data_IF_153307905428
#
_entry.id   IF_153307905428
#
_cell.length_a   1.000
_cell.length_b   1.000
_cell.length_c   1.000
_cell.angle_alpha   90.00
_cell.angle_beta   90.00
_cell.angle_gamma   90.00
#
_symmetry.space_group_name_H-M   'P 1'
#
loop_
_entity.id
_entity.type
_entity.pdbx_description
1 polymer ?
#
# COMPACT_ATOMS: atom_id res chain seq x y z
N UNK A 1 -28.87 10.06 6.78
CA UNK A 1 -27.45 10.61 7.37
C UNK A 1 -27.32 8.91 7.96
N UNK A 2 -26.26 8.56 7.42
CA UNK A 2 -25.54 6.90 7.81
C UNK A 2 -24.28 7.84 8.10
N UNK A 3 -24.12 7.45 9.72
CA UNK A 3 -22.83 7.44 10.54
C UNK A 3 -22.02 6.65 10.33
N UNK A 4 -20.86 7.12 9.88
CA UNK A 4 -19.82 6.26 9.39
C UNK A 4 -18.66 5.64 10.76
N UNK A 5 -18.53 4.24 10.79
CA UNK A 5 -18.10 3.61 12.32
C UNK A 5 -16.98 4.31 12.89
N UNK A 6 -16.84 4.36 13.86
CA UNK A 6 -16.13 5.36 14.44
C UNK A 6 -14.58 3.86 14.94
N UNK A 7 -14.48 3.19 14.23
CA UNK A 7 -13.58 2.43 14.26
C UNK A 7 -11.81 2.67 13.65
N UNK A 8 -11.81 3.56 12.67
CA UNK A 8 -10.76 3.67 12.37
C UNK A 8 -9.52 4.25 13.65
N UNK A 9 -9.71 4.92 13.97
CA UNK A 9 -8.80 5.16 14.86
C UNK A 9 -8.06 3.87 15.93
N UNK A 10 -9.12 2.82 16.38
CA UNK A 10 -8.51 1.96 17.12
C UNK A 10 -7.46 0.75 16.38
N UNK A 11 -7.62 0.98 14.94
CA UNK A 11 -6.82 -0.32 14.64
C UNK A 11 -5.53 0.84 13.67
N UNK A 12 -5.19 1.65 13.94
CA UNK A 12 -4.11 2.75 14.09
C UNK A 12 -3.41 2.52 15.43
N UNK A 13 -4.28 2.88 16.80
CA UNK A 13 -4.01 3.19 17.89
C UNK A 13 -3.17 1.53 18.27
N UNK A 14 -3.88 0.34 18.14
CA UNK A 14 -3.58 -0.43 18.18
C UNK A 14 -2.04 -0.89 17.73
N UNK A 15 -2.10 -0.45 16.54
CA UNK A 15 -0.59 -0.63 15.85
C UNK A 15 0.65 0.48 16.89
N UNK A 16 0.03 1.38 17.20
CA UNK A 16 1.62 1.92 17.97
C UNK A 16 1.63 1.27 19.26
N UNK A 17 0.74 0.89 19.65
CA UNK A 17 0.48 -0.14 21.00
C UNK A 17 1.51 -1.47 21.13
N UNK A 18 1.83 -1.85 20.12
CA UNK A 18 2.78 -3.22 20.02
C UNK A 18 4.07 -2.92 19.87
N UNK A 19 4.56 -1.57 19.46
CA UNK A 19 6.08 -1.54 19.41
C UNK A 19 6.61 -0.91 20.77
N UNK A 20 6.22 -1.21 21.74
CA UNK A 20 6.58 -0.48 23.13
C UNK A 20 7.25 -1.72 24.10
N UNK A 21 7.06 -2.97 23.23
CA UNK A 21 7.88 -3.87 24.52
C UNK A 21 8.66 -5.08 23.57
N UNK A 22 9.76 -4.50 23.56
CA UNK A 22 10.75 -5.68 23.15
C UNK A 22 12.53 -5.09 23.28
N UNK A 23 12.55 -4.92 24.67
CA UNK A 23 13.86 -4.83 25.47
C UNK A 23 14.98 -6.14 25.23
N UNK A 24 15.80 -6.55 24.92
CA UNK A 24 16.85 -7.38 25.90
C UNK A 24 17.81 -7.68 24.49
N UNK A 25 19.50 -6.96 24.59
CA UNK A 25 20.78 -6.79 24.06
C UNK A 25 20.96 -8.50 24.02
N UNK A 26 21.33 -8.84 23.29
CA UNK A 26 22.97 -10.05 23.46
C UNK A 26 24.35 -9.47 22.02
N UNK A 27 25.10 -8.79 22.44
CA UNK A 27 26.18 -8.62 21.74
C UNK A 27 27.04 -9.91 21.30
N UNK A 28 28.11 -9.94 20.70
CA UNK A 28 28.43 -11.04 19.76
C UNK A 28 29.49 -12.09 19.86
N UNK A 29 29.93 -13.16 18.84
CA UNK A 29 31.19 -14.03 18.80
C UNK A 29 31.16 -14.14 17.14
N UNK A 30 32.31 -14.26 16.87
CA UNK A 30 33.39 -14.16 15.33
C UNK A 30 33.60 -15.55 15.67
N UNK A 31 33.46 -16.18 14.22
CA UNK A 31 34.53 -16.85 13.23
C UNK A 31 34.27 -16.99 11.99
N UNK A 32 35.52 -16.75 11.32
CA UNK A 32 35.54 -16.98 10.21
C UNK A 32 35.92 -18.39 9.10
N UNK A 33 34.94 -18.52 7.81
CA UNK A 33 36.08 -18.75 6.87
C UNK A 33 35.58 -19.47 5.74
N UNK A 34 35.54 -19.26 4.46
CA UNK A 34 36.12 -20.42 3.27
C UNK A 34 34.62 -20.03 2.31
N UNK A 35 35.52 -19.17 1.23
CA UNK A 35 35.04 -19.78 -0.54
C UNK A 35 34.51 -20.62 -0.67
N UNK A 36 33.76 -20.63 -1.57
CA UNK A 36 33.44 -21.65 -2.87
C UNK A 36 32.66 -20.65 -3.91
N UNK A 37 32.94 -20.42 -4.87
CA UNK A 37 32.31 -19.85 -6.40
C UNK A 37 31.55 -20.73 -6.72
N UNK A 38 29.97 -21.09 -6.95
CA UNK A 38 29.23 -21.77 -8.30
C UNK A 38 28.19 -20.89 -8.45
N UNK A 39 28.23 -20.46 -9.61
CA UNK A 39 27.28 -19.88 -10.33
C UNK A 39 26.15 -20.67 -10.21
N UNK A 40 25.04 -19.90 -9.99
CA UNK A 40 23.82 -20.13 -9.98
C UNK A 40 22.91 -18.96 -10.34
N UNK A 41 22.17 -18.88 -10.78
CA UNK A 41 20.66 -18.09 -11.34
C UNK A 41 19.99 -17.67 -10.07
N UNK A 42 20.15 -16.74 -9.57
CA UNK A 42 19.12 -16.48 -8.57
C UNK A 42 17.80 -16.80 -8.87
N UNK A 43 17.35 -17.59 -8.79
CA UNK A 43 16.07 -18.14 -8.10
C UNK A 43 15.62 -17.61 -6.88
N UNK A 44 15.46 -16.87 -6.30
CA UNK A 44 15.15 -16.64 -5.05
C UNK A 44 13.66 -16.97 -4.68
N UNK A 45 13.88 -18.35 -4.25
CA UNK A 45 12.31 -18.64 -3.50
C UNK A 45 11.11 -18.00 -3.28
N UNK A 46 10.31 -17.10 -4.00
CA UNK A 46 9.68 -16.80 -3.35
C UNK A 46 8.55 -17.40 -3.08
N UNK A 47 8.11 -17.35 -1.56
CA UNK A 47 7.00 -18.18 -0.63
C UNK A 47 5.83 -17.18 -0.71
N UNK A 48 4.90 -17.68 -1.08
CA UNK A 48 3.76 -17.47 -0.75
C UNK A 48 3.33 -17.12 0.52
N UNK A 49 3.36 -16.51 1.36
CA UNK A 49 3.02 -16.09 2.47
C UNK A 49 1.51 -15.91 3.20
N UNK A 50 0.57 -15.52 2.28
CA UNK A 50 -0.73 -15.60 2.55
C UNK A 50 -1.56 -14.98 1.15
N UNK A 51 -2.38 -15.78 1.19
CA UNK A 51 -3.69 -15.66 0.18
C UNK A 51 -4.63 -15.66 0.77
N UNK A 52 -5.70 -14.69 0.55
CA UNK A 52 -6.98 -14.11 1.22
C UNK A 52 -7.87 -13.62 0.11
N UNK A 53 -9.48 -14.14 0.33
CA UNK A 53 -10.37 -13.44 -0.33
C UNK A 53 -11.34 -13.21 0.67
N UNK A 54 -12.04 -11.63 0.65
CA UNK A 54 -12.88 -11.18 2.09
C UNK A 54 -14.39 -11.51 1.03
N UNK A 55 -15.36 -11.69 2.16
CA UNK A 55 -16.57 -11.75 1.83
C UNK A 55 -16.96 -10.78 0.89
N UNK A 56 -16.66 -9.70 1.04
CA UNK A 56 -16.55 -8.39 0.04
C UNK A 56 -15.85 -8.39 -1.23
N UNK A 57 -15.23 -9.15 -1.86
CA UNK A 57 -14.43 -9.86 -2.75
C UNK A 57 -13.04 -8.90 -3.03
N UNK A 58 -12.43 -8.37 -2.28
CA UNK A 58 -11.04 -7.81 -2.10
C UNK A 58 -10.39 -9.44 -1.96
N UNK A 59 -9.15 -9.62 -2.97
CA UNK A 59 -8.19 -10.28 -2.94
C UNK A 59 -6.88 -9.54 -2.59
N UNK A 60 -6.14 -10.66 -1.98
CA UNK A 60 -5.00 -10.00 -1.28
C UNK A 60 -3.75 -11.08 -1.19
N UNK A 61 -2.48 -10.91 -1.92
CA UNK A 61 -1.85 -12.32 -2.03
C UNK A 61 -0.52 -11.36 -1.49
N UNK A 62 -0.09 -12.19 -0.57
CA UNK A 62 1.57 -11.41 0.43
C UNK A 62 2.52 -12.37 -0.01
N UNK A 63 3.80 -12.37 -0.44
CA UNK A 63 4.47 -12.66 -0.67
C UNK A 63 5.99 -12.41 -0.04
N UNK A 64 6.72 -13.09 0.10
CA UNK A 64 8.22 -12.50 0.97
C UNK A 64 9.34 -12.33 0.00
N UNK A 65 9.96 -12.01 -0.29
CA UNK A 65 10.99 -11.59 -1.13
C UNK A 65 12.51 -11.51 -0.47
N UNK A 66 12.23 -11.59 0.90
CA UNK A 66 13.28 -11.21 1.45
C UNK A 66 13.20 -10.87 3.11
N UNK A 67 14.17 -11.06 3.93
CA UNK A 67 14.35 -10.59 5.16
C UNK A 67 13.58 -8.71 5.27
N UNK A 68 12.30 -8.61 5.93
CA UNK A 68 11.16 -7.73 6.25
C UNK A 68 10.44 -7.25 4.94
N UNK A 69 10.81 -7.86 3.88
CA UNK A 69 10.85 -7.42 2.77
C UNK A 69 9.76 -8.55 1.45
N UNK A 70 8.44 -7.94 1.51
CA UNK A 70 7.24 -8.13 0.77
C UNK A 70 6.90 -7.53 -0.63
N UNK A 71 5.96 -8.45 -1.43
CA UNK A 71 5.16 -8.32 -2.26
C UNK A 71 3.62 -8.45 -1.94
N UNK A 72 2.83 -7.20 -1.91
CA UNK A 72 1.52 -7.30 -1.66
C UNK A 72 0.30 -7.03 -2.50
N UNK A 73 0.11 -7.79 -2.95
CA UNK A 73 -0.80 -7.55 -4.17
C UNK A 73 -2.54 -7.56 -3.94
N UNK A 74 -2.64 -6.76 -4.07
CA UNK A 74 -4.73 -6.64 -3.44
C UNK A 74 -4.84 -6.40 -4.95
N UNK A 75 -6.95 -6.91 -4.99
CA UNK A 75 -7.22 -6.51 -6.60
C UNK A 75 -9.11 -6.77 -5.92
N UNK A 76 -9.25 -5.81 -6.74
CA UNK A 76 -10.96 -5.87 -6.16
C UNK A 76 -11.49 -5.86 -8.10
N UNK A 77 -12.54 -6.16 -7.83
CA UNK A 77 -13.57 -5.73 -9.40
C UNK A 77 -14.59 -4.59 -8.91
N UNK A 78 -14.52 -3.10 -9.28
CA UNK A 78 -15.47 -2.16 -8.91
C UNK A 78 -17.21 -2.19 -9.90
N UNK A 79 -17.93 -2.04 -9.42
CA UNK A 79 -19.28 -2.07 -10.48
C UNK A 79 -19.18 -0.23 -11.43
N UNK A 80 -18.17 -0.58 -12.08
CA UNK A 80 -17.95 0.99 -12.70
C UNK A 80 -17.16 0.78 -13.79
N UNK A 81 -17.44 1.12 -15.37
CA UNK A 81 -16.25 0.42 -15.87
C UNK A 81 -15.25 2.29 -15.75
N UNK A 82 -13.88 1.11 -16.46
CA UNK A 82 -12.67 1.83 -16.19
C UNK A 82 -12.58 3.70 -16.49
N UNK A 83 -13.28 4.06 -17.28
CA UNK A 83 -13.14 5.41 -17.81
C UNK A 83 -14.16 6.54 -16.36
N UNK A 84 -14.69 5.73 -15.73
CA UNK A 84 -15.62 6.49 -14.56
C UNK A 84 -14.79 6.15 -13.03
N UNK A 85 -13.94 5.10 -13.24
CA UNK A 85 -13.03 5.10 -12.02
C UNK A 85 -11.44 5.72 -12.17
N UNK A 86 -10.71 5.58 -13.30
CA UNK A 86 -9.74 6.39 -13.60
C UNK A 86 -9.60 7.47 -13.22
N UNK A 87 -10.44 8.61 -13.44
CA UNK A 87 -10.13 9.98 -13.09
C UNK A 87 -10.11 10.16 -11.45
N UNK A 88 -10.77 9.53 -10.62
CA UNK A 88 -10.71 9.11 -8.88
C UNK A 88 -9.08 9.07 -8.69
N UNK A 89 -8.64 8.14 -9.52
CA UNK A 89 -7.30 7.66 -9.06
C UNK A 89 -6.39 8.89 -9.85
N UNK A 90 -6.14 9.51 -10.46
CA UNK A 90 -5.56 10.63 -10.81
C UNK A 90 -5.75 12.27 -9.92
N UNK A 91 -6.74 11.75 -9.10
CA UNK A 91 -6.82 12.74 -8.11
C UNK A 91 -6.00 12.04 -6.85
N UNK A 92 -5.21 12.59 -6.05
CA UNK A 92 -4.56 11.47 -5.57
C UNK A 92 -5.15 12.17 -4.06
N UNK A 93 -5.48 13.05 -3.82
CA UNK A 93 -5.96 13.87 -2.71
C UNK A 93 -7.07 12.58 -2.36
N UNK A 94 -8.00 12.89 -3.39
CA UNK A 94 -9.37 12.27 -3.37
C UNK A 94 -9.25 10.23 -2.83
N UNK A 95 -8.00 10.00 -3.68
CA UNK A 95 -7.61 8.43 -3.73
C UNK A 95 -7.53 8.76 -2.31
N UNK A 96 -6.82 9.05 -1.50
CA UNK A 96 -5.91 9.18 -0.24
C UNK A 96 -7.83 9.18 0.97
N UNK A 97 -8.00 10.02 0.36
CA UNK A 97 -9.73 10.35 1.50
C UNK A 97 -10.73 8.93 0.94
N UNK A 98 -10.27 8.05 0.11
CA UNK A 98 -11.52 7.56 -0.54
C UNK A 98 -11.04 5.94 0.18
N UNK A 99 -9.68 5.70 0.12
CA UNK A 99 -9.14 4.27 0.87
C UNK A 99 -8.76 4.79 2.26
N UNK A 100 -8.28 6.05 2.61
CA UNK A 100 -8.54 6.00 4.13
C UNK A 100 -9.11 6.94 4.49
N UNK A 101 -10.04 7.47 4.92
CA UNK A 101 -11.46 8.38 5.54
C UNK A 101 -10.59 8.91 6.63
N UNK A 102 -10.87 10.59 6.33
CA UNK A 102 -10.16 11.40 7.08
C UNK A 102 -8.77 11.33 7.53
N UNK A 103 -8.25 10.70 6.56
CA UNK A 103 -6.32 10.92 6.11
C UNK A 103 -6.16 12.26 5.38
N UNK A 104 -6.80 12.96 4.63
CA UNK A 104 -6.74 13.52 3.73
C UNK A 104 -7.13 15.27 4.02
N UNK A 105 -7.62 15.27 5.40
CA UNK A 105 -7.59 16.80 5.60
C UNK A 105 -6.53 17.91 6.05
N UNK A 106 -5.11 17.27 6.37
CA UNK A 106 -4.35 17.65 5.81
C UNK A 106 -3.33 17.62 4.79
N UNK A 107 -4.10 16.78 3.76
CA UNK A 107 -3.25 16.74 2.54
C UNK A 107 -2.73 18.15 1.79
N UNK A 108 -1.55 17.80 1.44
CA UNK A 108 -0.64 18.80 0.56
C UNK A 108 0.22 18.50 -0.58
N UNK A 109 -0.19 19.53 -1.58
CA UNK A 109 1.20 18.81 -2.66
C UNK A 109 2.40 19.97 -2.12
N UNK A 110 3.04 19.28 -2.45
CA UNK A 110 4.95 19.93 -2.03
C UNK A 110 5.76 19.88 -3.73
N UNK A 111 6.11 21.23 -3.26
CA UNK A 111 7.54 21.38 -4.43
C UNK A 111 6.55 21.86 -5.71
N UNK A 112 5.18 22.53 -5.45
CA UNK A 112 4.33 22.48 -6.78
C UNK A 112 4.32 21.35 -7.70
N UNK A 113 3.78 20.29 -6.63
CA UNK A 113 3.08 19.24 -7.44
C UNK A 113 1.48 19.63 -7.22
N UNK A 114 0.94 18.65 -8.41
CA UNK A 114 -0.61 18.59 -8.66
C UNK A 114 -1.28 17.77 -9.32
N UNK A 115 -2.63 17.26 -9.19
CA UNK A 115 -2.78 16.43 -9.87
C UNK A 115 -2.70 15.89 -11.30
N UNK A 116 -1.89 17.14 -12.15
CA UNK A 116 -2.07 16.86 -13.27
C UNK A 116 0.06 16.54 -13.42
N UNK A 117 0.13 16.78 -12.53
CA UNK A 117 2.43 16.74 -12.80
C UNK A 117 2.66 15.31 -12.43
N UNK A 118 3.42 14.87 -13.54
CA UNK A 118 4.27 13.49 -13.21
C UNK A 118 6.34 14.03 -13.36
N UNK A 119 7.02 14.04 -12.23
CA UNK A 119 6.60 13.46 -11.10
C UNK A 119 5.61 14.62 -10.23
N UNK A 120 5.35 14.30 -9.03
CA UNK A 120 4.51 15.34 -8.34
C UNK A 120 4.64 14.39 -6.95
N UNK A 121 4.94 15.18 -5.89
CA UNK A 121 5.20 14.88 -4.44
C UNK A 121 4.00 15.67 -3.80
N UNK A 122 3.58 14.77 -2.73
CA UNK A 122 2.57 15.42 -2.13
C UNK A 122 2.68 14.48 -0.41
N UNK A 123 2.18 15.13 0.43
CA UNK A 123 2.08 14.71 1.79
C UNK A 123 0.51 14.80 2.58
N UNK A 124 0.82 13.54 3.69
CA UNK A 124 -0.74 13.89 4.34
C UNK A 124 -0.37 13.26 5.47
N UNK A 125 -1.33 13.16 6.66
CA UNK A 125 -1.35 12.40 7.79
C UNK A 125 -1.95 11.47 8.44
N UNK A 126 -1.09 10.40 8.65
CA UNK A 126 -2.05 9.00 9.02
C UNK A 126 -1.38 8.44 10.32
N UNK A 127 -2.15 8.08 11.13
CA UNK A 127 -1.54 7.72 12.31
C UNK A 127 -0.73 8.00 12.88
N UNK A 128 -1.07 9.37 12.88
CA UNK A 128 -0.28 10.51 13.60
C UNK A 128 1.29 10.67 13.27
N UNK A 129 1.52 10.25 12.04
CA UNK A 129 2.99 10.52 11.14
C UNK A 129 2.62 10.95 9.87
N UNK A 130 3.86 11.99 9.60
CA UNK A 130 3.45 12.57 8.36
C UNK A 130 4.18 11.36 7.33
N UNK A 131 3.03 11.28 6.24
CA UNK A 131 3.38 10.23 4.82
C UNK A 131 4.06 11.03 3.94
N UNK A 132 4.92 10.95 3.12
CA UNK A 132 5.61 11.73 1.85
C UNK A 132 5.38 10.98 1.10
N UNK A 133 4.85 10.85 -0.18
CA UNK A 133 4.59 10.06 -1.08
C UNK A 133 4.75 10.60 -2.50
N UNK A 134 5.51 10.32 -3.91
CA UNK A 134 5.67 10.62 -4.66
C UNK A 134 5.11 9.79 -6.28
N UNK A 135 4.27 10.39 -6.50
CA UNK A 135 3.75 9.57 -8.26
C UNK A 135 4.79 9.84 -9.09
N UNK A 136 5.54 9.07 -9.69
CA UNK A 136 6.86 8.94 -10.65
C UNK A 136 6.38 8.50 -12.11
N UNK A 137 5.33 8.10 -12.30
CA UNK A 137 5.02 7.52 -13.54
C UNK A 137 3.39 7.16 -13.51
N UNK A 138 2.66 7.97 -15.01
CA UNK A 138 1.61 7.55 -15.36
C UNK A 138 1.40 7.23 -16.57
N UNK A 139 0.46 6.65 -17.07
CA UNK A 139 -0.22 6.03 -18.28
C UNK A 139 -1.48 6.23 -18.30
N UNK A 140 -1.86 7.09 -18.89
CA UNK A 140 -3.32 7.33 -19.62
C UNK A 140 -4.51 6.19 -20.66
N UNK A 141 -2.85 5.82 -20.93
CA UNK A 141 -4.16 4.87 -21.86
C UNK A 141 -3.73 3.40 -21.53
N UNK A 142 -2.75 2.98 -20.51
CA UNK A 142 -2.87 1.73 -19.95
C UNK A 142 -3.41 2.17 -18.25
N UNK A 143 -3.99 2.71 -17.91
CA UNK A 143 -4.27 3.12 -16.96
C UNK A 143 -3.65 2.75 -15.44
N UNK A 144 -2.48 3.09 -16.01
CA UNK A 144 -1.03 2.61 -15.24
C UNK A 144 -0.49 3.81 -13.93
N UNK A 145 -0.41 3.53 -12.90
CA UNK A 145 0.01 4.58 -11.77
C UNK A 145 1.17 3.70 -10.78
N UNK A 146 2.54 4.99 -10.92
CA UNK A 146 3.09 4.37 -10.15
C UNK A 146 3.94 5.12 -8.93
N UNK A 147 3.75 4.89 -7.60
CA UNK A 147 3.68 5.82 -6.84
C UNK A 147 4.84 5.23 -5.80
N UNK A 148 5.52 6.14 -5.27
CA UNK A 148 6.44 5.44 -3.84
C UNK A 148 6.46 6.30 -2.70
N UNK A 149 7.11 5.70 -1.68
CA UNK A 149 7.51 6.45 -0.24
C UNK A 149 8.05 6.90 -0.58
N UNK A 150 8.64 8.46 -0.47
CA UNK A 150 9.96 9.02 -0.16
C UNK A 150 10.68 9.51 1.14
N UNK A 151 9.95 9.42 2.22
CA UNK A 151 10.64 9.29 3.52
C UNK A 151 10.18 7.54 4.70
N UNK A 152 10.54 7.34 5.41
CA UNK A 152 10.16 6.26 6.38
C UNK A 152 9.05 6.62 7.05
N UNK A 153 7.91 6.16 7.06
CA UNK A 153 6.67 6.14 7.90
C UNK A 153 5.70 5.26 8.23
N UNK A 154 5.08 5.40 9.28
CA UNK A 154 4.10 4.18 9.66
C UNK A 154 5.25 2.53 10.02
N UNK A 155 6.07 2.72 10.23
CA UNK A 155 7.18 1.52 9.91
C UNK A 155 7.36 0.76 8.86
N UNK A 156 6.90 1.70 7.77
CA UNK A 156 7.59 1.82 6.23
C UNK A 156 8.86 2.20 6.05
N UNK A 157 9.93 1.52 6.07
CA UNK A 157 11.22 2.29 5.52
C UNK A 157 11.50 2.39 4.25
N UNK A 158 10.37 1.46 3.07
CA UNK A 158 10.54 1.80 1.86
C UNK A 158 9.14 1.24 1.11
N UNK A 159 8.56 1.66 0.21
CA UNK A 159 7.46 1.22 -0.59
C UNK A 159 7.33 1.83 -1.77
N UNK A 160 7.50 0.84 -3.18
CA UNK A 160 7.25 0.81 -4.54
C UNK A 160 6.37 0.51 -4.49
N UNK A 161 5.48 1.37 -5.47
CA UNK A 161 3.76 0.80 -5.68
C UNK A 161 3.36 1.25 -7.07
N UNK A 162 2.45 0.16 -7.82
CA UNK A 162 2.07 0.30 -9.02
C UNK A 162 0.24 -0.66 -8.75
N UNK A 163 -0.23 0.77 -8.92
CA UNK A 163 -1.65 0.86 -9.21
C UNK A 163 -2.10 0.74 -10.69
N UNK A 164 -2.99 -0.38 -11.25
CA UNK A 164 -3.38 -0.72 -12.57
C UNK A 164 -4.81 -0.63 -12.75
N UNK A 165 -5.82 -0.06 -13.65
CA UNK A 165 -7.09 -0.59 -14.09
C UNK A 165 -7.01 -1.42 -15.50
N UNK A 166 -7.78 -2.63 -15.45
CA UNK A 166 -8.16 -3.05 -16.50
C UNK A 166 -9.68 -3.26 -16.51
N UNK A 167 -10.04 -3.07 -17.92
CA UNK A 167 -11.17 -3.32 -18.23
C UNK A 167 -12.03 -5.17 -18.55
N UNK A 168 -12.52 -5.72 -17.14
CA UNK A 168 -13.27 -6.90 -17.59
C UNK A 168 -14.05 -6.71 -17.28
N UNK A 169 -14.91 -7.19 -18.54
CA UNK A 169 -16.62 -7.55 -18.80
C UNK A 169 -17.32 -6.40 -18.71
N UNK A 170 -16.93 -5.42 -19.25
CA UNK A 170 -17.06 -3.54 -18.99
C UNK A 170 -16.68 -3.10 -17.29
N UNK A 171 -16.46 -4.00 -16.94
CA UNK A 171 -15.95 -3.32 -15.33
C UNK A 171 -14.29 -3.19 -15.18
N UNK A 172 -14.22 -1.99 -14.28
CA UNK A 172 -12.70 -1.91 -14.20
C UNK A 172 -12.13 -2.90 -12.82
N UNK A 173 -11.19 -3.76 -13.07
CA UNK A 173 -10.35 -4.53 -12.08
C UNK A 173 -9.49 -3.38 -11.80
N UNK A 174 -9.37 -3.65 -10.36
CA UNK A 174 -8.75 -2.78 -9.90
C UNK A 174 -7.21 -4.10 -9.39
N UNK A 175 -6.18 -3.49 -9.06
CA UNK A 175 -4.81 -4.14 -9.09
C UNK A 175 -3.80 -3.41 -8.39
N UNK A 176 -3.39 -3.39 -7.42
CA UNK A 176 -2.05 -2.54 -6.14
C UNK A 176 -1.01 -3.55 -6.25
N UNK A 177 -0.06 -3.59 -6.95
CA UNK A 177 1.10 -4.18 -6.39
C UNK A 177 1.67 -3.41 -5.12
N UNK A 178 2.16 -3.84 -4.40
CA UNK A 178 3.06 -2.75 -3.65
C UNK A 178 4.60 -3.76 -3.12
N UNK A 179 5.83 -3.25 -3.20
CA UNK A 179 6.91 -3.71 -2.80
C UNK A 179 7.26 -3.40 -1.74
N UNK A 180 7.68 -3.61 -0.88
CA UNK A 180 7.34 -2.86 1.00
C UNK A 180 8.93 -3.20 1.66
N UNK A 181 9.48 -3.24 2.41
CA UNK A 181 10.63 -3.05 3.38
C UNK A 181 9.69 -2.34 4.36
N UNK A 182 9.34 -3.56 5.44
CA UNK A 182 9.34 -2.99 6.30
C UNK A 182 10.35 -2.93 8.03
N UNK A 183 9.67 -2.01 8.57
CA UNK A 183 10.41 -2.44 9.88
C UNK A 183 10.41 -3.71 10.67
N UNK A 184 11.78 -4.32 11.36
CA UNK A 184 11.68 -5.20 11.98
C UNK A 184 10.04 -6.07 13.00
N UNK A 185 9.82 -4.53 13.82
CA UNK A 185 8.88 -4.33 14.76
C UNK A 185 7.68 -3.88 14.02
N UNK A 186 7.17 -4.16 12.98
CA UNK A 186 6.32 -4.26 12.28
C UNK A 186 5.92 -5.37 11.33
N UNK A 187 4.67 -6.61 11.93
CA UNK A 187 3.95 -7.70 11.52
C UNK A 187 3.61 -6.85 10.14
N UNK A 188 3.65 -8.04 9.22
CA UNK A 188 3.29 -7.53 7.73
C UNK A 188 1.47 -8.04 7.79
N UNK A 189 1.23 -8.90 8.67
CA UNK A 189 -0.43 -8.99 8.60
C UNK A 189 -1.00 -7.95 8.93
N UNK A 190 -0.46 -6.61 9.77
CA UNK A 190 -1.15 -5.13 9.57
C UNK A 190 -1.49 -4.56 8.67
N UNK A 191 0.02 -4.24 8.11
CA UNK A 191 -0.38 -3.96 6.63
C UNK A 191 -1.58 -4.73 5.40
N UNK A 192 -1.03 -5.78 5.51
CA UNK A 192 -1.74 -7.05 4.56
C UNK A 192 -3.76 -5.87 5.38
N UNK A 193 -4.19 -5.87 6.51
CA UNK A 193 -5.28 -5.49 6.98
C UNK A 193 -5.75 -4.00 6.85
N UNK A 194 -4.58 -3.25 6.39
CA UNK A 194 -4.62 -1.83 5.99
C UNK A 194 -4.88 -1.92 4.67
N UNK A 195 -4.40 -2.42 3.78
CA UNK A 195 -4.31 -2.53 1.92
C UNK A 195 -5.76 -3.03 1.73
N UNK A 196 -6.13 -4.50 2.59
CA UNK A 196 -7.74 -4.79 2.68
C UNK A 196 -8.67 -3.77 3.17
N UNK A 197 -8.69 -3.38 3.72
CA UNK A 197 -9.50 -2.01 4.10
C UNK A 197 -9.42 -0.96 3.08
N UNK A 198 -8.49 -0.38 2.78
CA UNK A 198 -8.31 0.86 1.94
C UNK A 198 -9.01 0.00 0.10
N UNK A 199 -8.78 -1.00 -0.07
CA UNK A 199 -9.12 -1.52 -1.55
C UNK A 199 -10.84 -1.87 -0.87
N UNK A 200 -11.50 -2.31 0.10
CA UNK A 200 -13.02 -2.57 0.22
C UNK A 200 -13.39 -0.91 0.29
N UNK A 201 -12.76 -0.20 0.96
CA UNK A 201 -13.37 1.21 1.14
C UNK A 201 -13.23 1.65 -0.31
N UNK A 202 -12.47 1.65 -1.27
CA UNK A 202 -12.67 2.18 -2.53
C UNK A 202 -13.97 1.24 -3.57
N UNK A 203 -13.75 -0.16 -3.10
CA UNK A 203 -14.81 -0.99 -3.76
C UNK A 203 -16.76 -0.43 -3.20
N UNK A 204 -16.57 -0.14 -1.79
CA UNK A 204 -17.53 0.58 -1.70
C UNK A 204 -18.17 1.82 -1.93
N UNK A 205 -16.72 2.66 -1.70
CA UNK A 205 -17.12 4.12 -2.71
C UNK A 205 -17.85 3.94 -4.33
N UNK A 206 -17.34 2.99 -5.18
CA UNK A 206 -17.99 2.73 -6.16
C UNK A 206 -19.01 2.07 -6.61
N UNK A 207 -19.45 1.13 -5.42
CA UNK A 207 -21.01 0.80 -5.35
C UNK A 207 -22.14 1.77 -5.24
N UNK A 208 -21.82 3.18 -4.65
CA UNK A 208 -22.85 3.88 -4.38
C UNK A 208 -23.24 4.60 -5.09
N UNK A 209 -21.73 5.41 -6.14
CA UNK A 209 -22.01 5.87 -7.37
C UNK A 209 -22.95 5.55 -8.34
N UNK A 210 -24.23 5.79 -8.20
CA UNK A 210 -25.09 5.55 -9.90
C UNK A 210 -25.06 6.81 -10.78
#
# INVERSE_FOLDING_TARGET
MIRLNAKLPTLIALLCSLAAAAGCAVEPTSDEASVASTSEALTADESVVERKTTDDGVELVTTELGPHQYRIVTSATFDRPVARVWPTFLDFQNLVELGLPGSASDFVWVDGGSPQKVPSSFQFISGGETIHEEVYYRDNHTHTMRYRLLQPALGFVEIDSVLQLENVRGRAHYTATRVVTLDPNLPVEALSSLLVLETANLKTYFAKKK
#
